data_IF_236714249524
#
_entry.id   IF_236714249524
#
_cell.length_a   1.000
_cell.length_b   1.000
_cell.length_c   1.000
_cell.angle_alpha   90.00
_cell.angle_beta   90.00
_cell.angle_gamma   90.00
#
_symmetry.space_group_name_H-M   'P 1'
#
loop_
_entity.id
_entity.type
_entity.pdbx_description
1 polymer ?
#
# COMPACT_ATOMS: atom_id res chain seq x y z
N UNK A 1 -65.81 0.22 20.93
CA UNK A 1 -65.96 -1.50 20.54
C UNK A 1 -66.88 -0.84 18.88
N UNK A 2 -66.95 -0.85 17.91
CA UNK A 2 -67.42 -1.03 17.06
C UNK A 2 -66.92 -1.28 16.01
N UNK A 3 -67.73 -2.07 14.93
CA UNK A 3 -67.18 -3.23 13.83
C UNK A 3 -67.21 -2.44 12.65
N UNK A 4 -66.09 -3.27 12.12
CA UNK A 4 -65.88 -2.96 10.61
C UNK A 4 -66.77 -3.81 9.98
N UNK A 5 -67.15 -4.22 8.41
CA UNK A 5 -67.13 -5.10 7.29
C UNK A 5 -66.77 -4.32 5.76
N UNK A 6 -65.61 -5.12 5.08
CA UNK A 6 -65.52 -4.64 3.84
C UNK A 6 -65.90 -5.55 2.91
N UNK A 7 -66.38 -5.35 1.41
CA UNK A 7 -67.21 -5.83 0.52
C UNK A 7 -66.47 -5.73 -0.66
N UNK A 8 -65.88 -7.34 -1.32
CA UNK A 8 -65.39 -7.48 -2.12
C UNK A 8 -66.01 -7.71 -3.75
N UNK A 9 -65.44 -6.96 -5.14
CA UNK A 9 -66.67 -7.27 -5.93
C UNK A 9 -65.11 -8.15 -7.08
N UNK A 10 -65.63 -8.47 -7.63
CA UNK A 10 -65.30 -9.50 -8.96
C UNK A 10 -65.19 -8.86 -10.19
N UNK A 11 -64.52 -8.80 -11.37
CA UNK A 11 -64.51 -9.39 -12.85
C UNK A 11 -65.30 -8.27 -13.29
N UNK A 12 -65.17 -7.68 -14.98
CA UNK A 12 -65.36 -8.85 -16.22
C UNK A 12 -64.37 -9.24 -16.65
N UNK A 13 -64.40 -9.65 -18.13
CA UNK A 13 -63.81 -10.54 -18.98
C UNK A 13 -63.14 -9.81 -20.78
N UNK A 14 -62.56 -10.49 -20.99
CA UNK A 14 -61.84 -10.16 -22.91
C UNK A 14 -61.46 -9.29 -23.78
N UNK A 15 -60.85 -9.27 -24.46
CA UNK A 15 -60.56 -10.21 -25.75
C UNK A 15 -59.39 -9.80 -26.57
N UNK A 16 -58.54 -11.12 -27.20
CA UNK A 16 -58.34 -11.42 -28.21
C UNK A 16 -57.09 -10.40 -28.83
N UNK A 17 -55.95 -10.70 -28.96
CA UNK A 17 -55.31 -10.31 -30.61
C UNK A 17 -53.81 -9.10 -29.88
N UNK A 18 -52.54 -10.05 -30.20
CA UNK A 18 -51.49 -9.43 -31.36
C UNK A 18 -50.17 -9.90 -30.86
N UNK A 19 -49.78 -10.99 -31.82
CA UNK A 19 -48.19 -11.86 -31.90
C UNK A 19 -47.45 -10.71 -31.59
N UNK A 20 -46.06 -10.57 -30.87
CA UNK A 20 -44.33 -10.64 -31.34
C UNK A 20 -43.70 -11.53 -30.40
N UNK A 21 -43.68 -12.93 -31.03
CA UNK A 21 -42.70 -13.56 -30.12
C UNK A 21 -41.45 -12.90 -30.18
N UNK A 22 -40.75 -11.89 -29.26
CA UNK A 22 -38.94 -11.70 -29.38
C UNK A 22 -38.51 -12.77 -28.40
N UNK A 23 -37.97 -13.89 -28.74
CA UNK A 23 -36.70 -14.57 -28.17
C UNK A 23 -35.48 -13.56 -28.32
N UNK A 24 -35.58 -13.09 -27.13
CA UNK A 24 -34.23 -12.46 -26.80
C UNK A 24 -33.66 -13.50 -25.77
N UNK A 25 -32.08 -14.22 -26.16
CA UNK A 25 -31.45 -14.81 -25.55
C UNK A 25 -30.86 -13.79 -24.05
N UNK A 26 -31.40 -14.38 -23.09
CA UNK A 26 -31.19 -14.15 -22.08
C UNK A 26 -29.60 -14.57 -21.33
N UNK A 27 -28.54 -13.49 -22.14
CA UNK A 27 -27.24 -13.92 -21.49
C UNK A 27 -27.16 -14.28 -20.09
N UNK A 28 -27.30 -14.52 -19.15
CA UNK A 28 -26.82 -14.23 -17.62
C UNK A 28 -25.06 -14.15 -18.03
N UNK A 29 -24.40 -13.09 -17.89
CA UNK A 29 -22.88 -12.91 -17.25
C UNK A 29 -23.05 -14.00 -15.64
N UNK A 30 -22.58 -14.91 -15.93
CA UNK A 30 -22.04 -15.58 -14.76
C UNK A 30 -21.11 -14.21 -14.25
N UNK A 31 -20.89 -13.53 -12.96
CA UNK A 31 -19.69 -13.25 -12.58
C UNK A 31 -18.72 -14.22 -11.83
N UNK A 32 -17.43 -14.14 -12.85
CA UNK A 32 -16.42 -15.29 -12.04
C UNK A 32 -16.17 -14.68 -10.91
N UNK A 33 -16.11 -15.26 -10.20
CA UNK A 33 -15.59 -14.76 -8.42
C UNK A 33 -13.87 -15.64 -8.90
N UNK A 34 -13.04 -14.39 -9.33
CA UNK A 34 -12.12 -15.19 -9.64
C UNK A 34 -11.43 -15.26 -8.30
N UNK A 35 -11.87 -16.51 -7.74
CA UNK A 35 -10.62 -17.45 -6.81
C UNK A 35 -9.43 -18.07 -7.70
N UNK A 36 -8.21 -17.99 -7.13
CA UNK A 36 -7.47 -18.40 -7.58
C UNK A 36 -7.00 -18.88 -9.09
N UNK A 37 -6.14 -18.41 -9.89
CA UNK A 37 -5.61 -19.03 -10.49
C UNK A 37 -5.34 -20.44 -10.59
N UNK A 38 -6.16 -21.39 -11.57
CA UNK A 38 -5.73 -22.69 -11.66
C UNK A 38 -4.29 -23.38 -11.48
N UNK A 39 -3.62 -23.95 -11.23
CA UNK A 39 -2.33 -24.48 -11.57
C UNK A 39 -2.60 -25.30 -12.82
N UNK A 40 -3.53 -25.99 -13.50
CA UNK A 40 -4.27 -26.82 -14.41
C UNK A 40 -3.87 -26.17 -15.84
N UNK A 41 -3.78 -24.83 -15.72
CA UNK A 41 -3.34 -23.83 -16.71
C UNK A 41 -1.86 -23.93 -17.59
N UNK A 42 -1.20 -23.83 -16.72
CA UNK A 42 -0.05 -23.65 -16.69
C UNK A 42 0.81 -25.29 -17.14
N UNK A 43 0.28 -26.42 -17.23
CA UNK A 43 0.37 -26.96 -17.31
C UNK A 43 -0.25 -27.60 -18.34
N UNK A 44 -1.53 -27.62 -19.02
CA UNK A 44 -2.02 -27.39 -20.56
C UNK A 44 -1.19 -26.52 -21.12
N UNK A 45 -0.69 -25.90 -20.72
CA UNK A 45 0.54 -24.67 -21.81
C UNK A 45 1.57 -25.59 -21.96
N UNK A 46 1.87 -25.75 -20.96
CA UNK A 46 3.17 -26.55 -21.04
C UNK A 46 3.41 -27.73 -22.16
N UNK A 47 1.88 -28.39 -21.99
CA UNK A 47 1.78 -29.80 -22.43
C UNK A 47 1.90 -29.53 -24.29
N UNK A 48 1.51 -28.45 -25.33
CA UNK A 48 0.48 -27.79 -25.76
C UNK A 48 0.90 -27.21 -26.95
N UNK A 49 1.81 -26.50 -27.08
CA UNK A 49 2.65 -26.06 -28.10
C UNK A 49 3.89 -25.05 -27.77
N UNK A 50 4.73 -24.32 -29.64
CA UNK A 50 5.42 -23.60 -29.33
C UNK A 50 6.42 -23.36 -27.76
N UNK A 51 8.15 -23.20 -28.31
CA UNK A 51 8.63 -22.59 -27.46
C UNK A 51 8.61 -21.52 -27.35
N UNK A 52 8.87 -20.70 -25.73
CA UNK A 52 8.80 -19.44 -25.20
C UNK A 52 9.25 -18.28 -26.10
N UNK A 53 10.57 -18.74 -26.74
CA UNK A 53 11.45 -18.08 -27.28
C UNK A 53 12.34 -19.18 -28.90
N UNK A 54 12.10 -18.89 -29.64
CA UNK A 54 12.36 -19.84 -31.13
C UNK A 54 13.98 -19.89 -31.06
N UNK A 55 14.06 -21.65 -30.87
CA UNK A 55 15.64 -21.73 -30.51
C UNK A 55 16.40 -21.49 -28.76
N UNK A 56 15.64 -21.05 -27.84
CA UNK A 56 15.97 -21.61 -26.84
C UNK A 56 15.32 -22.26 -26.10
N UNK A 57 16.04 -23.12 -25.16
CA UNK A 57 14.73 -23.84 -24.03
C UNK A 57 14.25 -22.78 -22.92
N UNK A 58 13.05 -23.67 -22.54
CA UNK A 58 11.88 -22.62 -22.19
C UNK A 58 12.51 -22.08 -20.69
N UNK A 59 13.33 -22.92 -19.79
CA UNK A 59 13.68 -22.36 -18.54
C UNK A 59 14.78 -20.93 -19.13
N UNK A 60 15.67 -21.47 -20.22
CA UNK A 60 16.63 -20.27 -20.43
C UNK A 60 15.48 -19.52 -20.82
N UNK A 61 14.64 -19.06 -21.57
CA UNK A 61 14.07 -18.55 -22.46
C UNK A 61 12.92 -17.80 -21.03
N UNK A 62 12.66 -18.41 -20.09
CA UNK A 62 11.37 -17.87 -19.09
C UNK A 62 12.63 -16.77 -18.22
N UNK A 63 13.71 -17.32 -17.91
CA UNK A 63 14.93 -16.67 -17.28
C UNK A 63 15.29 -15.14 -18.07
N UNK A 64 15.20 -15.36 -19.65
CA UNK A 64 15.48 -13.68 -19.91
C UNK A 64 14.42 -13.01 -20.06
N UNK A 65 12.47 -13.73 -20.07
CA UNK A 65 11.79 -12.70 -20.19
C UNK A 65 11.40 -12.09 -18.69
N UNK A 66 11.95 -12.57 -17.67
CA UNK A 66 11.46 -12.15 -16.44
C UNK A 66 12.94 -11.03 -16.18
N UNK A 67 13.81 -10.76 -16.66
CA UNK A 67 14.65 -9.37 -16.38
C UNK A 67 14.06 -8.47 -17.24
N UNK A 68 12.87 -8.52 -18.17
CA UNK A 68 12.26 -7.38 -18.65
C UNK A 68 12.04 -6.21 -17.98
N UNK A 69 12.36 -5.01 -18.40
CA UNK A 69 11.73 -3.79 -17.43
C UNK A 69 10.26 -3.70 -17.69
N UNK A 70 9.89 -3.50 -16.51
CA UNK A 70 8.18 -3.36 -16.22
C UNK A 70 7.41 -2.22 -17.23
N UNK A 71 8.00 -1.37 -17.62
CA UNK A 71 8.15 -0.43 -18.74
C UNK A 71 7.69 -0.94 -20.17
N UNK A 72 8.26 -1.78 -20.28
CA UNK A 72 8.46 -2.65 -21.38
C UNK A 72 7.24 -4.20 -21.95
N UNK A 73 6.85 -4.22 -20.45
CA UNK A 73 5.85 -5.21 -20.70
C UNK A 73 4.77 -4.86 -21.38
N UNK A 74 4.19 -4.11 -21.96
CA UNK A 74 3.25 -3.21 -22.46
C UNK A 74 3.45 -3.73 -24.04
N UNK A 75 4.81 -3.56 -24.71
CA UNK A 75 4.80 -3.77 -25.67
C UNK A 75 5.47 -5.29 -25.59
N UNK A 76 6.16 -5.72 -25.47
CA UNK A 76 6.27 -7.26 -25.09
C UNK A 76 5.21 -8.30 -25.11
N UNK A 77 3.97 -8.26 -24.48
CA UNK A 77 2.77 -8.65 -24.14
C UNK A 77 2.09 -8.71 -25.51
N UNK A 78 2.59 -8.03 -26.72
CA UNK A 78 1.98 -8.50 -27.93
C UNK A 78 2.88 -9.56 -29.09
N UNK A 79 4.18 -9.88 -28.49
CA UNK A 79 4.79 -10.90 -29.27
C UNK A 79 4.41 -12.02 -28.89
N UNK A 80 3.61 -12.99 -27.94
CA UNK A 80 2.34 -14.35 -28.41
C UNK A 80 1.74 -14.57 -27.09
N UNK A 81 0.83 -15.67 -27.36
CA UNK A 81 0.08 -16.22 -26.20
C UNK A 81 0.52 -16.09 -24.94
N UNK A 82 1.55 -16.48 -24.93
CA UNK A 82 2.65 -17.07 -23.75
C UNK A 82 3.24 -15.83 -23.25
N UNK A 83 3.69 -14.98 -23.82
CA UNK A 83 4.66 -13.80 -23.16
C UNK A 83 3.14 -13.16 -22.83
N UNK A 84 2.39 -12.29 -23.33
CA UNK A 84 1.21 -11.79 -22.35
C UNK A 84 0.48 -12.78 -21.73
N UNK A 85 0.29 -13.75 -21.13
CA UNK A 85 0.02 -13.97 -19.87
C UNK A 85 1.01 -14.19 -18.86
N UNK A 86 2.47 -14.41 -18.93
CA UNK A 86 3.70 -14.23 -18.16
C UNK A 86 3.66 -12.19 -17.93
N UNK A 87 3.32 -11.66 -18.68
CA UNK A 87 4.05 -10.35 -18.45
C UNK A 87 2.74 -9.43 -18.27
N UNK A 88 1.27 -10.12 -18.39
CA UNK A 88 -0.07 -9.76 -18.26
C UNK A 88 -0.27 -9.77 -16.56
N UNK A 89 0.01 -10.86 -15.98
CA UNK A 89 0.03 -10.80 -14.59
C UNK A 89 1.72 -10.90 -14.36
N UNK A 90 0.70 -9.62 -12.98
CA UNK A 90 2.29 -8.60 -12.74
C UNK A 90 2.58 -9.85 -10.99
N UNK A 91 1.53 -10.17 -10.75
CA UNK A 91 1.74 -11.01 -9.53
C UNK A 91 2.59 -12.56 -9.74
N UNK A 92 1.80 -13.13 -10.99
CA UNK A 92 2.69 -14.15 -11.32
C UNK A 92 4.10 -13.90 -11.82
N UNK A 93 4.54 -12.72 -12.46
CA UNK A 93 5.70 -12.14 -12.91
C UNK A 93 6.43 -11.78 -11.57
N UNK A 94 6.38 -11.17 -10.41
CA UNK A 94 7.32 -11.24 -9.60
C UNK A 94 7.02 -12.64 -8.40
N UNK A 95 6.19 -13.28 -8.72
CA UNK A 95 6.27 -14.44 -7.65
C UNK A 95 7.44 -15.35 -8.43
N UNK A 96 7.01 -15.51 -9.61
CA UNK A 96 8.57 -16.02 -10.52
C UNK A 96 10.02 -15.56 -10.01
N UNK A 97 10.00 -14.01 -10.55
CA UNK A 97 10.75 -13.43 -10.38
C UNK A 97 11.43 -14.01 -8.58
N UNK A 98 10.83 -13.93 -7.63
CA UNK A 98 11.06 -14.47 -6.26
C UNK A 98 11.50 -15.68 -6.13
N UNK A 99 10.98 -16.74 -6.98
CA UNK A 99 11.21 -17.90 -6.37
C UNK A 99 13.01 -18.27 -7.20
N UNK A 100 13.18 -17.57 -8.45
CA UNK A 100 14.76 -17.82 -8.95
C UNK A 100 15.04 -16.58 -8.62
N UNK A 101 15.26 -15.74 -7.31
CA UNK A 101 15.95 -15.13 -6.33
C UNK A 101 16.21 -14.21 -6.92
N UNK A 102 15.86 -13.40 -8.11
CA UNK A 102 15.78 -12.19 -8.26
C UNK A 102 15.98 -10.83 -7.58
N UNK A 103 16.44 -9.80 -7.79
CA UNK A 103 16.34 -9.01 -6.66
C UNK A 103 16.25 -8.02 -7.30
N UNK A 104 14.68 -7.21 -6.92
CA UNK A 104 14.12 -5.63 -7.09
C UNK A 104 14.80 -4.45 -6.35
N UNK A 105 15.74 -4.30 -6.77
CA UNK A 105 16.63 -2.58 -6.01
C UNK A 105 15.43 -1.17 -6.55
N UNK A 106 13.96 -1.57 -5.78
CA UNK A 106 13.16 -0.19 -5.93
C UNK A 106 13.48 1.04 -4.71
N UNK A 107 13.41 2.33 -5.60
CA UNK A 107 13.60 3.11 -5.29
C UNK A 107 11.79 3.79 -5.30
N UNK A 108 10.65 3.98 -4.35
CA UNK A 108 9.76 4.53 -4.51
C UNK A 108 9.95 6.19 -4.48
N UNK A 109 9.06 6.38 -5.23
CA UNK A 109 8.94 8.17 -4.99
C UNK A 109 7.63 8.30 -5.82
N UNK A 110 7.10 9.62 -4.44
CA UNK A 110 5.62 9.90 -5.42
C UNK A 110 6.08 11.95 -5.50
N UNK A 111 5.42 12.26 -6.22
CA UNK A 111 5.04 13.51 -6.43
C UNK A 111 3.55 13.69 -5.96
N UNK A 112 3.31 15.07 -5.46
CA UNK A 112 2.06 15.62 -4.97
C UNK A 112 1.96 16.94 -5.65
N UNK A 113 0.37 17.57 -6.44
CA UNK A 113 0.04 18.29 -6.58
C UNK A 113 -0.56 19.57 -5.53
N UNK A 114 -0.01 20.53 -5.02
CA UNK A 114 -0.79 20.99 -4.18
C UNK A 114 -2.41 21.41 -4.33
N UNK A 115 -2.46 21.99 -5.36
CA UNK A 115 -3.65 22.65 -5.83
C UNK A 115 -5.15 21.37 -5.62
N UNK A 116 -4.38 20.04 -6.17
CA UNK A 116 -5.19 18.81 -6.48
C UNK A 116 -5.28 18.32 -5.45
N UNK A 117 -4.29 17.94 -4.44
CA UNK A 117 -4.22 17.37 -3.49
C UNK A 117 -3.73 15.89 -4.50
N UNK A 118 -3.60 15.57 -5.92
CA UNK A 118 -3.21 14.18 -6.10
C UNK A 118 -2.05 13.98 -6.04
N UNK A 119 -1.85 12.80 -5.49
CA UNK A 119 -0.91 11.85 -5.42
C UNK A 119 -0.47 10.87 -6.71
N UNK A 120 1.14 11.17 -6.81
CA UNK A 120 1.36 10.07 -8.09
C UNK A 120 2.56 9.61 -7.50
N UNK A 121 2.40 8.07 -7.49
CA UNK A 121 3.65 7.06 -7.31
C UNK A 121 4.35 6.61 -8.43
N UNK A 122 5.78 6.58 -8.41
CA UNK A 122 6.09 6.02 -9.35
C UNK A 122 7.60 5.41 -8.89
N UNK A 123 8.05 4.52 -9.55
CA UNK A 123 9.16 3.51 -8.98
C UNK A 123 10.52 3.59 -9.89
N UNK A 124 11.37 3.99 -9.03
CA UNK A 124 12.60 3.56 -10.05
C UNK A 124 13.35 2.38 -9.84
N UNK A 125 13.30 1.69 -10.88
CA UNK A 125 14.53 0.39 -10.90
C UNK A 125 15.96 0.58 -11.10
N UNK A 126 16.74 0.43 -9.94
CA UNK A 126 17.94 0.22 -10.13
C UNK A 126 18.85 -0.24 -10.73
N UNK A 127 18.08 -1.30 -11.56
CA UNK A 127 18.87 -2.08 -12.34
C UNK A 127 18.92 -1.96 -13.41
N UNK A 128 17.90 -1.12 -13.93
CA UNK A 128 17.37 -0.70 -15.64
C UNK A 128 17.21 0.68 -15.70
N UNK A 129 17.63 1.23 -14.79
CA UNK A 129 17.65 2.84 -14.45
C UNK A 129 15.97 3.30 -15.34
N UNK A 130 14.59 2.72 -14.96
CA UNK A 130 13.79 2.57 -15.72
C UNK A 130 12.51 3.54 -14.78
N UNK A 131 12.08 3.91 -14.77
CA UNK A 131 11.00 4.56 -14.25
C UNK A 131 9.39 3.53 -15.06
N UNK A 132 8.85 3.02 -13.66
CA UNK A 132 7.66 2.73 -14.16
C UNK A 132 6.31 3.49 -13.04
N UNK A 133 5.27 3.44 -13.03
CA UNK A 133 4.23 4.24 -12.21
C UNK A 133 3.24 2.84 -12.11
N UNK A 134 2.96 2.83 -10.40
CA UNK A 134 2.67 1.51 -9.97
C UNK A 134 1.01 2.24 -9.92
N UNK A 135 -0.06 1.83 -9.20
CA UNK A 135 -1.45 1.91 -8.85
C UNK A 135 -1.69 3.23 -8.29
N UNK A 136 -2.80 4.11 -8.30
CA UNK A 136 -2.85 4.90 -7.47
C UNK A 136 -3.09 4.36 -5.80
N UNK A 137 -2.90 5.52 -5.29
CA UNK A 137 -2.61 5.17 -3.31
C UNK A 137 -4.41 5.27 -2.74
N UNK A 138 -5.27 4.54 -2.54
CA UNK A 138 -6.69 4.46 -2.52
C UNK A 138 -6.74 5.15 -1.31
N UNK A 139 -6.51 6.78 -1.52
CA UNK A 139 -7.42 7.41 -0.57
C UNK A 139 -8.25 8.43 -1.25
N UNK A 140 -9.42 8.23 0.03
CA UNK A 140 -11.03 8.83 -0.18
C UNK A 140 -11.07 10.24 0.36
N UNK A 141 -9.81 10.83 0.64
CA UNK A 141 -10.25 12.40 0.92
C UNK A 141 -8.33 12.67 0.62
N UNK A 142 -8.11 14.35 0.24
CA UNK A 142 -6.93 14.27 0.06
C UNK A 142 -6.37 14.51 0.81
N UNK A 143 -5.26 13.67 1.23
CA UNK A 143 -4.13 13.47 1.88
C UNK A 143 -2.78 14.72 1.74
N UNK A 144 -2.44 15.66 2.92
CA UNK A 144 -1.36 16.20 2.58
C UNK A 144 0.01 15.26 2.94
N UNK A 145 0.78 15.16 1.76
CA UNK A 145 2.15 14.81 1.83
C UNK A 145 3.14 14.72 3.38
N UNK A 146 3.13 16.20 3.48
CA UNK A 146 3.92 16.43 4.94
C UNK A 146 3.23 15.46 6.31
N UNK A 147 2.28 15.31 6.35
CA UNK A 147 1.58 14.90 7.51
C UNK A 147 1.85 12.79 7.36
N UNK A 148 1.82 12.59 6.57
CA UNK A 148 2.22 10.77 6.69
C UNK A 148 3.72 10.55 6.77
N UNK A 149 4.17 9.23 7.31
CA UNK A 149 5.39 8.56 6.54
C UNK A 149 4.95 7.06 5.79
N UNK A 150 6.26 7.30 5.55
CA UNK A 150 6.82 6.19 4.41
C UNK A 150 7.71 5.09 5.48
N UNK A 151 7.22 3.45 5.51
CA UNK A 151 8.53 2.80 5.54
C UNK A 151 8.75 1.51 4.27
N UNK A 152 9.46 0.75 4.15
CA UNK A 152 9.66 -0.22 3.64
C UNK A 152 9.40 -1.35 4.41
N UNK A 153 9.58 -2.82 3.68
CA UNK A 153 10.34 -3.60 4.13
C UNK A 153 11.04 -4.37 2.80
N UNK A 154 11.83 -4.15 2.56
CA UNK A 154 12.82 -4.76 1.76
C UNK A 154 12.39 -6.39 1.15
N UNK A 155 12.90 -7.08 2.07
CA UNK A 155 12.39 -8.73 2.32
C UNK A 155 11.28 -9.22 2.07
N UNK A 156 10.14 -8.46 2.24
CA UNK A 156 8.86 -8.36 1.87
C UNK A 156 8.32 -8.31 0.40
N UNK A 157 9.03 -7.22 -0.18
CA UNK A 157 8.97 -6.26 -1.25
C UNK A 157 7.63 -5.52 -1.06
N UNK A 158 7.22 -4.79 0.19
CA UNK A 158 6.11 -4.11 0.98
C UNK A 158 6.91 -2.52 1.25
N UNK A 159 5.67 -1.70 0.78
CA UNK A 159 5.80 -0.06 1.09
C UNK A 159 4.78 0.06 2.16
N UNK A 160 4.98 0.79 2.94
CA UNK A 160 3.71 1.58 4.27
C UNK A 160 3.98 2.91 4.33
N UNK A 161 2.41 3.20 4.08
CA UNK A 161 1.77 5.00 4.14
C UNK A 161 1.25 4.84 5.38
N UNK A 162 1.50 5.72 6.66
CA UNK A 162 1.21 5.82 8.04
C UNK A 162 1.03 7.10 8.15
N UNK A 163 -0.42 7.26 8.08
CA UNK A 163 -1.05 8.39 9.58
C UNK A 163 -1.50 9.27 8.48
N UNK A 164 -0.97 10.86 8.51
CA UNK A 164 -1.23 11.64 7.35
C UNK A 164 -2.51 12.90 7.91
N UNK A 165 -2.74 13.83 6.91
CA UNK A 165 -3.32 14.74 7.45
C UNK A 165 -4.11 15.27 5.95
N UNK A 166 -5.54 15.21 6.33
CA UNK A 166 -6.68 16.01 5.72
C UNK A 166 -6.48 17.47 5.16
N UNK A 167 -6.09 17.47 3.52
CA UNK A 167 -6.02 18.67 3.14
C UNK A 167 -6.44 19.93 3.84
N UNK A 168 -7.97 19.33 3.81
CA UNK A 168 -8.82 20.76 4.02
C UNK A 168 -9.39 21.16 5.26
N UNK A 169 -9.17 20.46 6.37
CA UNK A 169 -9.24 20.42 7.87
C UNK A 169 -8.25 20.20 8.74
N UNK A 170 -7.00 20.24 8.22
CA UNK A 170 -6.03 19.85 9.27
C UNK A 170 -5.77 18.58 9.96
N UNK A 171 -6.93 17.80 9.87
CA UNK A 171 -7.15 16.49 10.93
C UNK A 171 -6.44 15.54 10.66
N UNK A 172 -5.53 15.33 11.53
CA UNK A 172 -4.37 13.84 11.51
C UNK A 172 -5.53 12.51 11.15
N UNK A 173 -4.90 11.57 10.61
CA UNK A 173 -5.22 10.64 10.01
C UNK A 173 -4.71 9.00 10.93
N UNK A 174 -5.40 8.09 11.08
CA UNK A 174 -4.84 6.39 11.89
C UNK A 174 -5.05 6.16 10.71
N UNK A 175 -4.98 6.38 8.98
CA UNK A 175 -5.00 5.15 7.80
C UNK A 175 -3.65 4.44 7.66
N UNK A 176 -3.82 3.29 7.17
CA UNK A 176 -2.80 2.59 7.27
C UNK A 176 -2.81 2.21 6.08
N UNK A 177 -1.91 1.96 5.07
CA UNK A 177 -1.82 2.35 3.35
C UNK A 177 -0.50 0.48 3.20
N UNK A 178 -0.13 -0.32 2.39
CA UNK A 178 0.16 -1.08 2.42
C UNK A 178 0.42 -1.88 0.64
N UNK A 179 1.20 -1.20 0.48
CA UNK A 179 2.20 -1.67 -1.28
C UNK A 179 2.73 -2.86 -1.00
N UNK A 180 2.03 -4.02 -1.99
CA UNK A 180 2.70 -5.33 -2.00
C UNK A 180 3.26 -4.84 -3.65
N UNK A 181 4.67 -5.18 -3.78
CA UNK A 181 5.25 -5.10 -4.70
C UNK A 181 4.85 -6.08 -5.65
N UNK A 182 4.78 -7.23 -5.59
CA UNK A 182 4.93 -8.76 -6.31
C UNK A 182 3.22 -8.77 -6.29
N UNK A 183 2.39 -8.31 -5.75
CA UNK A 183 0.51 -7.84 -6.56
C UNK A 183 0.76 -6.65 -7.11
N UNK A 184 1.43 -5.86 -7.30
CA UNK A 184 1.19 -4.35 -7.87
C UNK A 184 -0.08 -4.13 -7.72
N UNK A 185 -0.22 -3.82 -5.82
CA UNK A 185 -1.55 -3.74 -5.30
C UNK A 185 -1.62 -3.07 -3.91
N UNK A 186 -2.21 -2.10 -3.29
CA UNK A 186 -2.45 -1.17 -2.26
C UNK A 186 -3.17 -1.99 -1.54
N UNK A 187 -3.54 -2.23 -0.52
CA UNK A 187 -4.16 -2.72 0.55
C UNK A 187 -4.43 -1.60 1.78
N UNK A 188 -5.61 -1.64 2.15
CA UNK A 188 -6.22 -0.46 3.50
C UNK A 188 -5.87 -2.28 4.69
N UNK A 189 -4.59 -1.49 5.62
CA UNK A 189 -4.10 -2.43 6.64
C UNK A 189 -5.01 -1.86 7.68
N UNK A 190 -5.49 -2.46 9.20
CA UNK A 190 -5.58 -1.98 10.32
C UNK A 190 -5.17 -0.58 10.69
N UNK A 191 -6.13 0.22 11.06
CA UNK A 191 -5.88 1.76 11.49
C UNK A 191 -4.59 1.53 12.67
N UNK A 192 -4.11 2.52 12.93
CA UNK A 192 -3.34 3.14 14.13
C UNK A 192 -4.34 3.37 15.28
N UNK A 193 -4.32 3.11 16.58
CA UNK A 193 -4.65 3.54 17.56
C UNK A 193 -5.47 4.89 17.64
N UNK A 194 -4.15 5.35 17.73
CA UNK A 194 -4.43 6.88 17.79
C UNK A 194 -3.68 7.37 16.14
N UNK A 195 -4.69 8.97 15.90
CA UNK A 195 -5.31 9.25 14.67
C UNK A 195 -3.16 10.45 14.64
N UNK A 196 -2.62 10.18 13.81
CA UNK A 196 -0.96 11.46 14.15
C UNK A 196 -0.93 11.50 12.60
N UNK A 197 -0.16 12.65 12.62
CA UNK A 197 0.44 13.55 11.50
C UNK A 197 1.81 14.18 12.25
N UNK A 198 2.75 14.42 11.59
CA UNK A 198 4.46 14.99 11.83
C UNK A 198 4.83 13.65 12.93
N UNK A 199 4.48 12.62 12.52
CA UNK A 199 5.26 11.66 13.52
C UNK A 199 6.65 10.81 12.97
N UNK A 200 7.25 10.24 13.87
CA UNK A 200 8.46 9.14 13.95
C UNK A 200 7.66 7.88 13.08
N UNK A 201 8.36 7.27 11.99
CA UNK A 201 8.21 5.90 11.65
C UNK A 201 9.10 4.88 11.12
N UNK A 202 9.57 4.16 12.09
CA UNK A 202 10.59 3.33 11.49
C UNK A 202 10.51 1.59 11.68
N UNK A 203 11.18 1.21 10.52
CA UNK A 203 11.16 -0.44 10.58
C UNK A 203 12.30 -1.11 11.25
N UNK A 204 11.94 -1.71 12.97
CA UNK A 204 13.10 -2.49 13.25
C UNK A 204 12.89 -4.08 14.08
N UNK A 205 13.51 -4.51 13.34
CA UNK A 205 13.14 -6.11 13.05
C UNK A 205 12.05 -6.45 12.73
N UNK A 206 11.60 -6.06 11.58
CA UNK A 206 10.35 -6.12 10.68
C UNK A 206 9.28 -5.39 11.18
N UNK A 207 9.18 -5.09 12.56
CA UNK A 207 7.96 -4.62 12.96
C UNK A 207 8.12 -3.37 12.74
N UNK A 208 6.84 -2.36 12.32
CA UNK A 208 6.76 -1.20 11.96
C UNK A 208 6.52 -0.09 13.59
N UNK A 209 7.17 0.76 13.73
CA UNK A 209 7.18 1.86 14.67
C UNK A 209 6.78 2.49 14.86
N UNK A 210 6.09 3.87 15.46
CA UNK A 210 5.29 5.19 15.18
C UNK A 210 5.43 5.44 16.54
N UNK A 211 5.85 6.78 16.60
CA UNK A 211 5.94 7.92 18.06
C UNK A 211 5.63 8.77 17.72
N UNK A 212 5.13 9.87 18.63
CA UNK A 212 4.39 11.58 19.07
C UNK A 212 3.61 11.51 17.62
N UNK A 213 4.30 12.76 17.08
CA UNK A 213 3.43 13.57 15.99
C UNK A 213 1.88 14.69 17.00
N UNK A 214 1.09 15.05 15.95
CA UNK A 214 -0.21 16.01 16.36
C UNK A 214 -0.97 14.86 16.17
N UNK A 215 -2.00 14.83 17.26
CA UNK A 215 -3.47 14.30 17.33
C UNK A 215 -4.62 15.90 16.88
N UNK A 216 -5.69 14.89 16.43
CA UNK A 216 -6.63 16.19 15.55
C UNK A 216 -7.32 17.14 16.89
N UNK A 217 -6.60 17.27 17.88
CA UNK A 217 -7.32 18.82 19.14
C UNK A 217 -5.97 19.12 18.83
N UNK A 218 -5.35 19.54 17.74
CA UNK A 218 -3.06 19.69 17.92
C UNK A 218 -2.96 19.74 18.90
N UNK A 219 -3.07 18.48 19.95
CA UNK A 219 -2.04 18.44 20.81
C UNK A 219 -0.80 17.50 20.65
N UNK A 220 0.30 17.75 20.64
CA UNK A 220 1.14 17.10 20.48
C UNK A 220 1.62 15.28 21.62
N UNK A 221 1.65 14.47 20.79
CA UNK A 221 1.92 13.24 21.77
C UNK A 221 2.72 12.78 21.82
N UNK A 222 2.96 12.12 22.94
CA UNK A 222 4.12 11.31 23.70
C UNK A 222 3.95 9.77 22.85
N UNK A 223 2.63 9.24 22.95
CA UNK A 223 1.99 7.76 22.86
C UNK A 223 2.59 7.15 21.37
N UNK A 224 3.57 6.15 21.67
CA UNK A 224 3.81 5.51 20.80
C UNK A 224 3.35 3.77 20.22
N UNK A 225 3.30 3.72 19.28
CA UNK A 225 2.86 2.08 19.07
C UNK A 225 3.77 1.47 18.02
N UNK A 226 3.17 -0.14 17.96
CA UNK A 226 3.78 -0.58 16.93
C UNK A 226 3.14 -1.91 16.30
N UNK A 227 3.24 -1.92 14.93
CA UNK A 227 2.42 -2.90 14.36
C UNK A 227 3.12 -3.65 13.65
N UNK A 228 3.04 -5.40 13.86
CA UNK A 228 3.33 -6.69 13.41
C UNK A 228 2.50 -6.60 12.18
N UNK A 229 3.28 -6.60 11.15
CA UNK A 229 2.71 -6.47 10.06
C UNK A 229 2.04 -7.70 9.33
N UNK A 230 2.79 -9.09 9.79
CA UNK A 230 2.36 -10.57 9.41
C UNK A 230 0.66 -10.55 10.25
N UNK A 231 1.07 -10.09 11.37
CA UNK A 231 -0.79 -9.85 12.23
C UNK A 231 -1.71 -9.27 11.91
N UNK A 232 -0.80 -8.18 11.11
CA UNK A 232 -2.15 -7.04 10.95
C UNK A 232 -2.22 -6.02 12.29
N UNK A 233 -1.85 -5.88 13.63
CA UNK A 233 -2.26 -5.96 14.94
C UNK A 233 -1.66 -4.62 15.11
N UNK A 234 -1.79 -3.26 15.46
CA UNK A 234 -0.81 -2.26 16.51
C UNK A 234 -1.26 -3.04 18.06
N UNK A 235 0.09 -2.17 18.85
CA UNK A 235 -0.02 -2.42 20.03
C UNK A 235 0.74 -1.23 20.44
N UNK A 236 0.10 -0.73 21.30
CA UNK A 236 0.30 0.55 22.28
C UNK A 236 2.11 0.27 23.02
N UNK A 237 3.06 0.77 22.75
CA UNK A 237 4.28 0.51 23.59
C UNK A 237 4.25 1.67 24.68
N UNK A 238 5.34 2.22 25.66
CA UNK A 238 5.46 2.55 26.71
C UNK A 238 5.75 4.50 25.65
N UNK A 239 4.96 5.13 26.66
CA UNK A 239 5.06 6.58 25.91
C UNK A 239 6.15 7.03 26.30
N UNK A 240 6.69 8.34 25.30
CA UNK A 240 7.56 8.66 25.09
C UNK A 240 7.83 9.97 26.37
N UNK A 241 9.24 9.89 27.54
CA UNK A 241 8.92 11.18 28.14
C UNK A 241 8.83 12.44 28.33
N UNK A 242 8.14 12.64 26.71
CA UNK A 242 7.74 14.19 27.03
C UNK A 242 7.28 14.24 25.12
N UNK A 243 5.66 15.37 24.92
CA UNK A 243 5.07 15.20 23.96
C UNK A 243 5.92 15.73 22.78
N UNK A 244 5.53 15.27 21.66
CA UNK A 244 6.72 16.08 20.65
C UNK A 244 5.90 15.49 19.45
N UNK A 245 6.21 16.51 18.47
CA UNK A 245 5.85 16.49 17.12
C UNK A 245 7.24 15.91 16.42
N UNK A 246 7.38 15.05 15.53
CA UNK A 246 8.36 14.71 15.09
C UNK A 246 8.77 15.22 13.61
N UNK A 247 10.13 15.42 13.52
CA UNK A 247 10.43 15.87 12.21
C UNK A 247 11.29 14.47 11.26
N UNK A 248 11.40 14.28 12.35
CA UNK A 248 12.49 13.04 11.56
C UNK A 248 12.92 11.79 12.40
N UNK A 249 13.36 10.98 12.16
CA UNK A 249 13.57 9.33 12.63
C UNK A 249 14.42 8.88 12.07
N UNK A 250 15.18 7.99 13.36
CA UNK A 250 16.36 7.13 12.21
C UNK A 250 16.47 5.68 13.44
N UNK A 251 16.51 4.56 13.35
CA UNK A 251 17.07 3.41 13.85
C UNK A 251 18.67 3.21 13.59
N UNK A 252 19.37 2.64 14.87
CA UNK A 252 20.31 2.84 14.83
C UNK A 252 20.57 1.90 16.35
N UNK A 253 21.05 0.69 15.93
CA UNK A 253 21.39 -0.20 17.03
C UNK A 253 20.58 -0.93 17.33
N UNK A 254 18.95 -0.87 16.52
CA UNK A 254 18.07 -1.58 16.77
C UNK A 254 17.07 -0.99 17.70
N UNK A 255 17.74 0.58 17.73
CA UNK A 255 16.92 1.53 18.60
C UNK A 255 16.27 2.43 17.84
N UNK A 256 15.26 3.33 18.29
CA UNK A 256 14.19 4.13 17.47
C UNK A 256 15.30 5.83 18.31
N UNK A 257 15.40 6.50 17.23
CA UNK A 257 16.01 7.75 17.71
C UNK A 257 14.65 8.89 17.14
N UNK A 258 14.36 9.66 17.84
CA UNK A 258 13.45 10.59 17.33
C UNK A 258 13.48 11.60 17.66
N UNK A 259 13.46 12.93 16.57
CA UNK A 259 13.95 14.46 16.75
C UNK A 259 13.06 14.99 16.66
N UNK A 260 12.47 16.09 17.43
CA UNK A 260 11.73 17.46 17.53
C UNK A 260 12.04 17.87 15.88
N UNK A 261 11.05 18.79 15.10
CA UNK A 261 10.99 19.58 14.06
C UNK A 261 11.24 21.07 14.67
N UNK A 262 12.73 21.47 13.94
CA UNK A 262 12.75 22.88 14.00
C UNK A 262 13.72 23.34 12.98
N UNK A 263 13.83 24.31 12.83
CA UNK A 263 14.30 24.63 11.32
C UNK A 263 15.60 24.69 11.65
N UNK A 264 16.59 24.87 10.98
CA UNK A 264 18.25 25.00 11.06
C UNK A 264 18.32 26.70 10.38
N UNK A 265 19.09 27.33 11.23
CA UNK A 265 19.81 26.76 12.42
C UNK A 265 18.78 27.02 13.66
N UNK A 266 19.52 26.33 14.29
CA UNK A 266 18.42 26.01 16.05
C UNK A 266 19.09 27.03 16.73
N UNK A 267 18.07 27.95 17.62
CA UNK A 267 17.59 28.46 18.53
C UNK A 267 18.45 27.62 19.75
N UNK A 268 17.89 26.88 20.38
CA UNK A 268 18.25 25.99 21.25
C UNK A 268 18.76 24.70 20.54
N UNK A 269 19.12 23.66 21.25
CA UNK A 269 18.71 22.27 20.76
C UNK A 269 17.58 21.98 21.14
N UNK A 270 17.42 20.93 19.78
CA UNK A 270 16.40 20.41 19.68
C UNK A 270 15.93 19.23 20.28
N UNK A 271 14.69 18.79 20.81
CA UNK A 271 14.40 17.93 21.84
C UNK A 271 15.02 16.50 20.87
N UNK A 272 15.34 15.78 21.85
CA UNK A 272 15.03 14.35 21.00
C UNK A 272 14.74 12.44 21.97
N UNK A 273 14.55 11.80 21.80
CA UNK A 273 14.37 10.48 22.54
C UNK A 273 14.57 9.69 21.90
N UNK A 274 15.09 8.16 22.45
CA UNK A 274 15.52 7.37 21.96
C UNK A 274 14.88 5.97 22.66
N UNK A 275 14.01 5.38 22.26
CA UNK A 275 13.65 4.00 22.38
C UNK A 275 13.93 2.96 22.31
N UNK A 276 14.42 1.87 22.82
CA UNK A 276 15.02 0.73 23.40
C UNK A 276 13.57 -0.43 23.22
N UNK A 277 13.56 -1.20 21.84
CA UNK A 277 12.10 -2.14 22.30
C UNK A 277 12.34 -3.68 22.69
N UNK A 278 13.52 -3.73 23.68
CA UNK A 278 13.95 -4.59 24.02
C UNK A 278 13.80 -4.22 25.90
N UNK A 279 13.79 -3.06 26.55
CA UNK A 279 13.39 -2.72 27.53
C UNK A 279 12.13 -2.32 27.50
N UNK A 280 11.01 -1.79 26.42
CA UNK A 280 9.82 -1.14 26.23
C UNK A 280 10.44 0.25 27.08
N UNK A 281 11.13 0.66 26.75
CA UNK A 281 11.79 2.26 27.58
C UNK A 281 12.08 3.33 26.75
N UNK A 282 11.95 4.48 27.01
CA UNK A 282 12.36 6.22 26.34
C UNK A 282 13.29 6.71 27.09
N UNK A 283 14.76 6.94 26.43
CA UNK A 283 15.21 8.04 27.18
C UNK A 283 15.43 8.92 26.12
N UNK A 284 16.33 10.29 27.16
CA UNK A 284 16.64 11.09 26.75
C UNK A 284 17.78 11.40 25.84
N UNK A 285 17.57 11.73 23.99
CA UNK A 285 18.68 11.63 23.09
C UNK A 285 19.84 12.84 23.75
N UNK A 286 20.98 11.83 23.83
CA UNK A 286 22.06 12.92 24.01
C UNK A 286 21.97 13.90 22.83
N UNK A 287 22.57 15.48 23.68
CA UNK A 287 22.87 16.18 22.58
C UNK A 287 23.17 16.65 21.53
N UNK A 288 24.73 15.90 21.13
CA UNK A 288 25.19 15.36 19.74
C UNK A 288 24.70 14.59 18.87
N UNK A 289 23.53 13.41 19.39
CA UNK A 289 22.60 12.97 18.50
C UNK A 289 21.65 13.75 17.66
N UNK A 290 21.44 14.73 18.62
CA UNK A 290 19.87 15.29 18.12
C UNK A 290 20.23 16.50 17.42
N UNK A 291 21.09 17.19 17.35
CA UNK A 291 22.14 18.25 16.38
C UNK A 291 22.18 18.13 15.04
N UNK A 292 21.85 18.99 14.07
CA UNK A 292 22.47 18.97 12.76
C UNK A 292 21.49 18.40 12.05
N UNK A 293 20.27 17.77 12.38
CA UNK A 293 19.48 16.97 11.26
C UNK A 293 18.58 18.00 10.81
N UNK A 294 18.71 17.90 9.47
CA UNK A 294 18.39 18.62 8.76
C UNK A 294 17.37 18.23 7.33
N UNK A 295 16.27 18.02 7.37
CA UNK A 295 15.49 17.21 6.79
C UNK A 295 14.04 16.96 6.40
N UNK A 296 13.82 18.42 5.83
CA UNK A 296 12.33 18.38 5.05
C UNK A 296 12.55 18.87 3.57
#
# INVERSE_FOLDING_TARGET
>A
MQRVRFSSQKAPVHKLGDSQMTLSPKFRVAVIQSSLLNPSLEFELSLQGEPLIPGLPDDVALNCLLRLPVENHGACRVVCKRWHLLLGNKERFFTRRKELGFKDPWLFVFAFHKCTGKIQWQVLDLTHFSWHTIPAMPCKDKVCPHGFRCVSIPREGSLFVCGGMVSDVDCPLDLVLKYEIHKNRWTVMNKMNTARSFFASEVINGMIYVAGGNSGDLFELDSAEVLDPEKGNWHSIASMGTNMASYDSAVLNGKLLVTEGWLWPFFVSPRGQVYDPRTNNWESMAVGLREGWTGS
#
